data_IF_984007478781
#
_entry.id   IF_984007478781
#
_cell.length_a   1.000
_cell.length_b   1.000
_cell.length_c   1.000
_cell.angle_alpha   90.00
_cell.angle_beta   90.00
_cell.angle_gamma   90.00
#
_symmetry.space_group_name_H-M   'P 1'
#
loop_
_entity.id
_entity.type
_entity.pdbx_description
1 polymer ?
#
# COMPACT_ATOMS: atom_id res chain seq x y z
N UNK A 1 30.66 6.35 -20.65
CA UNK A 1 29.49 6.89 -20.83
C UNK A 1 29.30 7.93 -21.63
N UNK A 2 28.42 7.11 -22.84
CA UNK A 2 28.06 8.33 -23.78
C UNK A 2 26.77 9.95 -23.16
N UNK A 3 27.47 10.82 -22.98
CA UNK A 3 26.40 11.78 -22.63
C UNK A 3 26.01 11.84 -23.72
N UNK A 4 24.52 11.53 -24.12
CA UNK A 4 23.62 12.27 -25.22
C UNK A 4 23.19 13.56 -25.04
N UNK A 5 24.16 14.56 -25.69
CA UNK A 5 23.60 16.40 -25.85
C UNK A 5 22.01 16.80 -26.13
N UNK A 6 21.13 15.83 -26.56
CA UNK A 6 19.96 16.11 -26.78
C UNK A 6 19.34 15.87 -25.27
N UNK A 7 18.81 17.13 -24.42
CA UNK A 7 18.49 16.47 -23.67
C UNK A 7 16.30 16.39 -24.35
N UNK A 8 15.87 15.00 -23.35
CA UNK A 8 14.36 14.87 -24.23
C UNK A 8 13.61 15.98 -23.35
N UNK A 9 13.00 16.94 -23.71
CA UNK A 9 12.20 17.81 -22.60
C UNK A 9 10.60 17.03 -22.65
N UNK A 10 10.08 17.16 -21.13
CA UNK A 10 9.11 16.25 -20.44
C UNK A 10 8.10 17.53 -20.05
N UNK A 11 6.96 17.37 -20.34
CA UNK A 11 6.47 18.28 -19.47
C UNK A 11 6.17 18.21 -18.10
N UNK A 12 6.33 16.78 -17.39
CA UNK A 12 6.63 16.48 -15.95
C UNK A 12 7.57 15.57 -15.68
N UNK A 13 8.22 16.05 -14.60
CA UNK A 13 9.23 15.24 -13.69
C UNK A 13 8.67 15.25 -12.54
N UNK A 14 8.48 13.42 -12.32
CA UNK A 14 8.32 12.65 -10.92
C UNK A 14 9.47 12.07 -10.28
N UNK A 15 9.83 12.18 -9.05
CA UNK A 15 10.87 11.71 -8.70
C UNK A 15 9.86 10.98 -7.41
N UNK A 16 10.18 9.86 -7.84
CA UNK A 16 10.23 8.58 -6.74
C UNK A 16 8.77 7.80 -7.66
N UNK A 17 8.54 6.16 -7.81
CA UNK A 17 7.46 5.98 -8.38
C UNK A 17 6.42 4.89 -7.13
N UNK A 18 6.59 5.31 -6.20
CA UNK A 18 6.13 4.68 -4.77
C UNK A 18 4.46 5.35 -4.84
N UNK A 19 3.49 5.22 -4.10
CA UNK A 19 2.13 5.06 -4.34
C UNK A 19 1.40 6.61 -5.20
N UNK A 20 2.27 7.46 -4.09
CA UNK A 20 1.74 9.14 -5.02
C UNK A 20 2.55 9.09 -6.35
N UNK A 21 3.72 9.01 -6.53
CA UNK A 21 4.61 9.32 -7.83
C UNK A 21 4.02 8.21 -8.77
N UNK A 22 3.36 7.07 -8.92
CA UNK A 22 2.76 6.22 -9.57
C UNK A 22 1.40 6.60 -9.99
N UNK A 23 0.20 6.99 -8.58
CA UNK A 23 -0.60 7.74 -9.24
C UNK A 23 -0.41 9.04 -10.30
N UNK A 24 0.46 9.98 -9.77
CA UNK A 24 0.42 11.17 -10.67
C UNK A 24 0.97 11.01 -11.92
N UNK A 25 1.78 9.87 -11.71
CA UNK A 25 2.16 9.22 -13.53
C UNK A 25 1.25 8.80 -13.97
N UNK A 26 -0.09 7.97 -13.73
CA UNK A 26 -0.68 7.43 -13.87
C UNK A 26 -1.67 8.47 -14.72
N UNK A 27 -2.39 9.63 -14.02
CA UNK A 27 -3.12 10.86 -14.22
C UNK A 27 -2.47 11.47 -15.07
N UNK A 28 -1.01 12.25 -14.91
CA UNK A 28 -1.19 13.23 -16.01
C UNK A 28 -0.35 12.30 -17.17
N UNK A 29 -0.03 10.88 -17.68
CA UNK A 29 0.16 10.48 -18.79
C UNK A 29 -1.14 9.83 -19.43
N UNK A 30 -2.03 9.93 -18.50
CA UNK A 30 -3.71 9.52 -19.19
C UNK A 30 -4.71 11.08 -19.81
N UNK A 31 -3.53 12.11 -19.27
CA UNK A 31 -4.12 13.35 -19.54
C UNK A 31 -3.35 14.03 -20.72
N UNK A 32 -1.94 13.29 -21.37
CA UNK A 32 -1.94 13.47 -22.70
C UNK A 32 -0.62 14.03 -22.15
N UNK A 33 0.07 14.16 -21.05
CA UNK A 33 1.34 15.08 -20.79
C UNK A 33 2.45 13.76 -21.24
N UNK A 34 3.61 14.04 -21.14
CA UNK A 34 4.67 13.64 -21.12
C UNK A 34 5.12 13.60 -20.23
N UNK A 35 5.61 12.40 -19.36
CA UNK A 35 6.13 12.23 -17.87
C UNK A 35 6.98 11.81 -17.82
N UNK A 36 8.67 12.17 -17.39
CA UNK A 36 9.22 11.29 -17.13
C UNK A 36 9.32 11.20 -15.60
N UNK A 37 9.36 9.95 -15.27
CA UNK A 37 9.55 9.23 -14.06
C UNK A 37 11.21 8.55 -13.96
N UNK A 38 11.84 9.22 -12.02
CA UNK A 38 12.44 9.13 -11.33
C UNK A 38 12.74 8.27 -10.46
N UNK A 39 13.27 6.87 -10.66
CA UNK A 39 13.07 5.96 -9.79
C UNK A 39 14.59 5.72 -9.29
N UNK A 40 14.86 5.65 -8.31
CA UNK A 40 16.05 5.46 -7.40
C UNK A 40 16.63 3.51 -7.25
N UNK A 41 14.93 2.98 -7.28
CA UNK A 41 15.30 1.51 -7.30
C UNK A 41 14.98 0.41 -8.61
N UNK A 42 15.49 -0.92 -8.63
CA UNK A 42 15.52 -1.70 -9.63
C UNK A 42 14.19 -1.86 -10.32
N UNK A 43 13.71 -2.17 -11.43
CA UNK A 43 12.53 -2.80 -11.46
C UNK A 43 12.39 -4.68 -10.98
N UNK A 44 11.82 -5.34 -10.60
CA UNK A 44 11.78 -6.69 -9.98
C UNK A 44 10.54 -6.80 -11.01
N UNK A 45 10.82 -8.18 -11.81
CA UNK A 45 9.32 -8.55 -12.45
C UNK A 45 8.88 -9.67 -11.91
N UNK A 46 7.04 -9.56 -11.36
CA UNK A 46 6.73 -10.22 -10.74
C UNK A 46 6.47 -11.31 -11.47
N UNK A 47 6.65 -12.11 -12.70
CA UNK A 47 6.60 -13.26 -13.04
C UNK A 47 7.63 -13.88 -13.19
N UNK A 48 8.68 -13.29 -12.61
CA UNK A 48 10.17 -13.93 -12.70
C UNK A 48 10.59 -14.30 -11.60
N UNK A 49 9.90 -15.63 -11.16
CA UNK A 49 10.43 -16.40 -10.03
C UNK A 49 11.13 -16.05 -9.17
N UNK A 50 13.02 -16.17 -10.06
CA UNK A 50 14.29 -15.92 -9.44
C UNK A 50 14.16 -14.82 -8.77
N UNK A 51 13.36 -13.45 -9.37
CA UNK A 51 13.36 -11.78 -8.56
C UNK A 51 12.20 -12.25 -7.71
N UNK A 52 11.37 -12.68 -7.85
CA UNK A 52 10.52 -12.52 -6.67
C UNK A 52 10.81 -14.02 -5.45
N UNK A 53 11.68 -14.03 -5.28
CA UNK A 53 12.04 -15.56 -4.61
C UNK A 53 11.67 -15.82 -3.02
N UNK A 54 10.92 -14.42 -2.09
CA UNK A 54 9.93 -15.05 -0.95
C UNK A 54 8.67 -15.55 -2.20
N UNK A 55 8.06 -15.48 -2.59
CA UNK A 55 7.41 -16.14 -3.57
C UNK A 55 7.58 -17.68 -3.51
N UNK A 56 8.54 -18.36 -4.29
CA UNK A 56 8.73 -19.34 -4.71
C UNK A 56 8.56 -20.09 -3.59
N UNK A 57 8.94 -20.30 -2.53
CA UNK A 57 8.58 -21.02 -1.26
C UNK A 57 7.79 -20.09 -0.72
N UNK A 58 6.49 -20.90 0.26
CA UNK A 58 5.58 -20.15 1.29
C UNK A 58 6.70 -19.98 2.40
N UNK A 59 7.55 -21.13 2.80
CA UNK A 59 8.17 -21.00 3.91
C UNK A 59 9.47 -19.89 4.32
N UNK A 60 10.10 -19.45 2.75
CA UNK A 60 11.19 -18.30 2.56
C UNK A 60 10.31 -17.33 3.49
N UNK A 61 8.71 -17.16 3.14
CA UNK A 61 8.09 -15.53 3.63
C UNK A 61 8.38 -14.99 5.00
N UNK A 62 8.85 -14.19 4.96
CA UNK A 62 9.17 -13.58 6.42
C UNK A 62 8.05 -13.76 7.55
N UNK A 63 6.67 -13.80 7.02
CA UNK A 63 5.54 -14.13 8.14
C UNK A 63 5.34 -15.66 8.05
N UNK A 64 5.79 -16.46 7.49
CA UNK A 64 5.32 -17.70 7.54
C UNK A 64 6.66 -18.62 6.83
N UNK A 65 7.23 -19.63 8.27
CA UNK A 65 7.97 -20.63 8.17
C UNK A 65 8.68 -20.38 10.04
N UNK A 66 8.82 -21.48 10.41
CA UNK A 66 9.54 -22.05 11.22
C UNK A 66 11.10 -21.54 11.33
N UNK A 67 12.03 -20.43 11.79
CA UNK A 67 12.66 -20.18 12.08
C UNK A 67 13.23 -19.09 10.93
N UNK A 68 12.52 -18.41 10.38
CA UNK A 68 13.08 -17.15 10.12
C UNK A 68 12.99 -16.13 11.03
N UNK A 69 14.18 -16.16 12.02
CA UNK A 69 14.52 -14.89 12.44
C UNK A 69 15.10 -13.40 12.14
N UNK A 70 13.99 -13.02 10.97
CA UNK A 70 13.31 -12.24 10.28
C UNK A 70 12.47 -11.23 11.26
N UNK A 71 13.44 -9.87 11.82
CA UNK A 71 12.53 -8.78 11.76
C UNK A 71 11.39 -8.63 11.13
N UNK A 72 9.76 -7.77 11.26
CA UNK A 72 9.04 -7.38 10.57
C UNK A 72 9.41 -6.48 9.48
N UNK A 73 9.58 -6.42 7.94
CA UNK A 73 10.01 -5.86 7.52
C UNK A 73 11.48 -5.90 6.90
N UNK A 74 11.86 -7.48 7.58
CA UNK A 74 13.14 -7.38 6.36
C UNK A 74 12.74 -8.82 5.31
N UNK A 75 12.67 -7.43 4.48
CA UNK A 75 12.71 -8.48 3.09
C UNK A 75 13.70 -8.48 2.52
N UNK A 76 13.96 -9.97 1.76
CA UNK A 76 15.41 -10.03 0.67
C UNK A 76 14.87 -9.00 -0.55
N UNK A 77 13.54 -8.93 -1.10
CA UNK A 77 13.14 -8.55 -1.91
C UNK A 77 13.05 -6.88 -2.11
N UNK A 78 12.97 -6.34 -1.21
CA UNK A 78 12.71 -5.21 -0.59
C UNK A 78 14.09 -4.64 -0.55
N UNK A 79 15.44 -5.04 -1.41
CA UNK A 79 16.49 -4.04 -1.12
C UNK A 79 16.18 -2.62 -0.60
N UNK A 80 16.32 -2.83 0.53
CA UNK A 80 16.22 -1.34 1.41
C UNK A 80 15.67 -1.95 2.68
N UNK A 81 16.09 -2.70 3.27
CA UNK A 81 15.79 -2.66 4.71
C UNK A 81 16.48 -1.50 5.05
N UNK A 82 16.67 -1.65 6.41
CA UNK A 82 17.46 -0.08 6.89
C UNK A 82 18.42 0.34 6.44
N UNK A 83 19.65 -0.53 6.02
CA UNK A 83 20.47 0.27 5.21
C UNK A 83 20.74 -0.42 3.93
N UNK A 84 21.25 0.99 3.05
CA UNK A 84 21.44 0.32 1.69
C UNK A 84 23.12 0.34 1.32
N UNK A 85 23.86 -0.18 0.99
CA UNK A 85 25.16 0.18 0.63
C UNK A 85 25.29 1.71 -0.45
N UNK A 86 26.13 2.57 -0.14
CA UNK A 86 26.51 3.68 -0.71
C UNK A 86 25.20 4.77 -0.83
N UNK A 87 24.33 4.26 0.33
CA UNK A 87 23.26 5.52 1.15
C UNK A 87 23.20 5.49 2.35
N UNK A 88 24.22 5.97 3.07
CA UNK A 88 24.37 5.90 4.62
C UNK A 88 23.49 7.07 4.74
N UNK A 89 22.47 6.90 5.65
CA UNK A 89 21.90 7.99 6.56
C UNK A 89 22.38 8.12 7.99
N UNK A 90 22.59 9.68 8.58
CA UNK A 90 22.75 9.53 9.69
C UNK A 90 21.77 9.64 10.86
N UNK A 91 21.61 10.06 11.91
CA UNK A 91 20.69 9.71 13.25
C UNK A 91 21.12 11.30 13.92
N UNK A 92 19.88 12.25 14.31
CA UNK A 92 20.42 13.37 15.22
C UNK A 92 20.12 12.42 16.53
N UNK A 93 20.80 12.75 17.05
CA UNK A 93 20.47 12.28 18.89
C UNK A 93 20.73 10.91 18.89
N UNK A 94 20.63 10.36 20.13
CA UNK A 94 20.63 9.01 20.89
C UNK A 94 19.39 8.07 20.32
N UNK A 95 18.71 8.21 19.15
CA UNK A 95 17.36 6.96 18.69
C UNK A 95 17.72 5.79 18.08
N UNK A 96 17.50 5.50 18.37
CA UNK A 96 17.41 3.65 17.70
C UNK A 96 16.45 4.00 16.55
N UNK A 97 16.44 5.22 15.42
CA UNK A 97 15.35 5.02 14.45
C UNK A 97 15.91 4.34 12.92
N UNK A 98 14.99 3.22 12.61
CA UNK A 98 15.38 2.62 12.06
C UNK A 98 14.48 3.19 10.48
N UNK A 99 15.07 3.29 9.35
CA UNK A 99 15.00 3.63 8.30
C UNK A 99 13.87 2.84 7.20
N UNK A 100 12.92 2.44 7.40
CA UNK A 100 11.87 1.08 6.20
C UNK A 100 11.70 1.45 5.10
N UNK A 101 12.29 1.49 4.46
CA UNK A 101 12.48 1.54 3.07
C UNK A 101 12.57 0.44 2.01
N UNK A 102 11.78 1.00 0.30
CA UNK A 102 11.53 -0.25 -0.46
C UNK A 102 12.54 0.98 -1.73
N UNK A 103 13.52 0.18 -2.20
CA UNK A 103 14.47 0.93 -3.38
C UNK A 103 13.85 -0.08 -4.11
N UNK A 104 13.08 0.01 -4.92
CA UNK A 104 12.14 -1.03 -5.93
C UNK A 104 11.22 0.45 -6.81
N UNK A 105 11.00 0.04 -8.04
CA UNK A 105 9.66 0.83 -9.05
C UNK A 105 8.74 0.51 -8.54
N UNK A 106 7.71 0.90 -8.01
CA UNK A 106 6.57 1.17 -7.08
C UNK A 106 6.32 1.12 -5.46
N UNK A 107 8.25 1.20 -4.95
CA UNK A 107 8.28 1.15 -3.70
C UNK A 107 7.25 0.74 -2.42
N UNK A 108 7.10 0.86 -1.52
CA UNK A 108 6.25 0.51 -1.05
C UNK A 108 4.93 -0.35 -1.24
N UNK A 109 4.16 0.14 -2.48
CA UNK A 109 3.22 -0.46 -3.05
C UNK A 109 3.55 -1.98 -3.19
N UNK A 110 4.26 -2.33 -3.60
CA UNK A 110 4.95 -3.52 -3.79
C UNK A 110 5.13 -4.42 -2.24
N UNK A 111 5.03 -4.17 -0.70
CA UNK A 111 5.10 -4.68 0.19
C UNK A 111 4.15 -4.15 1.26
N UNK A 112 3.49 -3.16 1.05
CA UNK A 112 2.50 -3.04 2.07
C UNK A 112 1.62 -3.70 2.49
N UNK A 113 0.54 -3.83 3.66
CA UNK A 113 -0.40 -4.48 4.61
C UNK A 113 -1.41 -4.52 3.65
N UNK A 114 -2.45 -3.80 2.77
CA UNK A 114 -3.17 -4.12 1.84
C UNK A 114 -4.57 -2.80 2.65
N UNK A 115 -3.65 -2.60 3.91
CA UNK A 115 -5.10 -1.57 4.73
C UNK A 115 -5.33 -0.47 4.24
N UNK A 116 -6.78 -0.28 3.82
CA UNK A 116 -7.00 0.88 2.82
C UNK A 116 -8.00 1.74 3.38
N UNK A 117 -7.73 2.58 4.88
CA UNK A 117 -8.47 2.95 5.91
C UNK A 117 -8.37 4.54 5.21
N UNK A 118 -9.27 5.49 4.80
CA UNK A 118 -9.95 6.99 4.78
C UNK A 118 -9.33 7.62 6.10
N UNK A 119 -8.57 8.72 5.98
CA UNK A 119 -8.51 9.36 7.10
C UNK A 119 -10.34 10.17 7.33
N UNK A 120 -10.58 10.27 8.24
CA UNK A 120 -11.72 10.83 8.71
C UNK A 120 -11.79 12.18 9.24
N UNK A 121 -12.92 12.97 9.10
CA UNK A 121 -12.98 14.67 9.61
C UNK A 121 -12.35 14.96 10.74
N UNK A 122 -12.11 14.51 12.00
CA UNK A 122 -11.13 14.79 13.23
C UNK A 122 -9.60 14.51 12.97
N UNK A 123 -9.35 13.65 11.85
CA UNK A 123 -7.83 14.01 11.54
C UNK A 123 -7.37 14.81 10.86
N UNK A 124 -8.42 15.53 9.96
CA UNK A 124 -8.21 17.31 9.68
C UNK A 124 -7.77 17.89 10.80
N UNK A 125 -8.80 17.92 11.46
CA UNK A 125 -8.51 18.68 12.92
C UNK A 125 -8.17 18.56 13.92
N UNK A 126 -7.37 17.46 14.38
CA UNK A 126 -6.68 17.46 15.12
C UNK A 126 -6.25 17.93 16.35
N UNK A 127 -5.66 19.31 15.62
CA UNK A 127 -5.39 20.36 16.86
C UNK A 127 -6.14 21.23 17.20
N UNK A 128 -7.47 21.40 16.87
CA UNK A 128 -8.89 21.66 17.03
C UNK A 128 -9.21 20.79 17.95
N UNK A 129 -9.09 19.49 17.79
CA UNK A 129 -9.91 18.52 18.60
C UNK A 129 -8.61 18.48 20.34
N UNK A 130 -7.65 17.87 20.29
CA UNK A 130 -6.82 17.17 21.44
C UNK A 130 -5.87 18.89 21.55
N UNK A 131 -5.20 19.62 20.66
CA UNK A 131 -4.48 20.68 21.06
C UNK A 131 -3.17 19.80 20.40
N UNK A 132 -2.87 18.65 20.01
CA UNK A 132 -2.01 18.28 19.36
C UNK A 132 -1.82 18.37 17.90
N UNK A 133 -0.12 18.75 17.54
CA UNK A 133 -0.40 18.90 15.94
C UNK A 133 -0.78 20.04 15.38
N UNK A 134 -0.94 19.78 13.89
CA UNK A 134 -1.86 20.56 13.21
C UNK A 134 -3.12 20.58 12.86
N UNK A 135 -3.80 21.27 12.12
CA UNK A 135 -4.65 21.10 11.22
C UNK A 135 -3.92 21.06 10.16
N UNK A 136 -5.10 20.25 9.33
CA UNK A 136 -5.03 20.59 7.89
C UNK A 136 -5.33 21.71 7.49
N UNK A 137 -4.93 22.00 6.27
CA UNK A 137 -5.36 23.33 5.64
C UNK A 137 -6.23 22.85 4.30
N UNK A 138 -7.04 21.43 4.53
CA UNK A 138 -7.83 21.06 3.93
C UNK A 138 -8.81 20.18 4.59
N UNK A 139 -10.19 20.18 4.37
CA UNK A 139 -11.04 19.09 4.56
C UNK A 139 -11.17 17.27 4.50
N UNK A 140 -11.98 16.76 4.88
CA UNK A 140 -12.25 15.14 4.29
C UNK A 140 -13.26 15.21 3.15
N UNK A 141 -14.04 16.48 3.07
CA UNK A 141 -14.46 16.95 1.69
C UNK A 141 -14.05 17.03 0.74
N UNK A 142 -12.89 17.84 0.34
CA UNK A 142 -12.15 17.82 -0.07
C UNK A 142 -11.42 16.93 -1.04
N UNK A 143 -11.31 15.55 0.00
CA UNK A 143 -10.37 14.75 -0.63
C UNK A 143 -11.56 13.59 -0.85
N UNK A 144 -12.71 13.79 -0.40
CA UNK A 144 -13.76 12.79 -0.80
C UNK A 144 -13.68 11.63 -1.90
N UNK A 145 -13.73 12.96 -2.75
CA UNK A 145 -13.69 12.43 -4.47
C UNK A 145 -12.62 11.58 -4.43
N UNK A 146 -11.58 11.94 -4.49
CA UNK A 146 -10.26 11.10 -5.02
C UNK A 146 -10.01 10.35 -4.23
N UNK A 147 -10.70 9.47 -2.57
CA UNK A 147 -10.81 8.09 -2.14
C UNK A 147 -12.06 6.95 -2.96
N UNK A 148 -12.31 8.39 -3.22
CA UNK A 148 -13.51 6.99 -4.21
C UNK A 148 -13.20 7.03 -5.67
N UNK A 149 -12.36 7.54 -5.85
CA UNK A 149 -11.23 7.20 -7.11
C UNK A 149 -10.27 6.18 -7.35
N UNK A 150 -9.75 6.41 -6.02
CA UNK A 150 -8.52 5.53 -5.39
C UNK A 150 -9.29 4.02 -5.01
N UNK A 151 -10.47 3.75 -4.19
CA UNK A 151 -10.84 2.95 -3.66
C UNK A 151 -11.20 1.99 -4.51
N UNK A 152 -11.97 2.54 -5.66
CA UNK A 152 -12.48 1.79 -7.24
C UNK A 152 -11.53 1.38 -8.02
N UNK A 153 -10.44 2.01 -8.01
CA UNK A 153 -8.90 1.42 -9.03
C UNK A 153 -8.50 0.63 -8.09
N UNK A 154 -7.74 0.59 -6.86
CA UNK A 154 -7.63 -0.53 -6.23
C UNK A 154 -7.73 -1.54 -5.63
N UNK A 155 -9.39 -1.24 -5.53
CA UNK A 155 -10.26 -2.40 -5.61
C UNK A 155 -10.24 -2.41 -3.66
N UNK A 156 -10.81 -1.55 -3.10
CA UNK A 156 -11.22 -2.03 -1.32
C UNK A 156 -12.86 -2.86 -1.21
N UNK A 157 -12.42 -4.02 -0.41
CA UNK A 157 -13.53 -4.53 0.35
C UNK A 157 -13.69 -4.27 1.88
N UNK A 158 -14.91 -4.12 1.85
CA UNK A 158 -15.71 -3.76 3.39
C UNK A 158 -17.20 -3.62 2.86
N UNK A 159 -17.17 -3.41 4.37
CA UNK A 159 -18.98 -2.76 4.68
C UNK A 159 -19.12 -1.50 5.01
N UNK A 160 -20.33 -0.91 4.71
CA UNK A 160 -20.41 0.66 5.02
C UNK A 160 -20.78 0.02 6.44
N UNK A 161 -20.59 1.30 7.02
CA UNK A 161 -20.73 0.93 8.82
C UNK A 161 -21.44 2.47 9.66
N UNK A 162 -21.30 3.47 8.51
CA UNK A 162 -21.53 4.75 8.74
C UNK A 162 -20.80 5.54 9.96
N UNK A 163 -19.67 5.20 10.10
CA UNK A 163 -18.45 5.55 11.20
C UNK A 163 -18.14 7.17 10.76
N UNK A 164 -18.17 8.25 11.33
CA UNK A 164 -17.90 9.16 11.64
C UNK A 164 -16.44 9.78 10.95
N UNK A 165 -16.01 8.99 11.99
CA UNK A 165 -14.17 9.01 11.88
C UNK A 165 -13.65 7.94 11.16
N UNK A 166 -14.51 7.19 10.13
CA UNK A 166 -13.83 6.17 9.63
C UNK A 166 -14.83 5.84 8.42
N UNK A 167 -14.79 7.17 7.30
CA UNK A 167 -16.13 7.24 6.68
C UNK A 167 -16.16 5.67 5.49
N UNK A 168 -17.70 5.94 4.96
CA UNK A 168 -17.74 4.76 4.09
C UNK A 168 -17.18 5.52 2.71
N UNK A 169 -16.71 4.42 2.14
CA UNK A 169 -16.17 4.57 0.75
C UNK A 169 -16.87 3.06 -0.47
N UNK A 170 -16.21 3.31 -1.54
CA UNK A 170 -16.33 1.72 -2.60
C UNK A 170 -15.97 0.48 -2.35
N UNK A 171 -17.33 -0.21 -1.77
CA UNK A 171 -16.21 -1.40 -1.05
C UNK A 171 -16.86 -2.21 -2.17
N UNK A 172 -15.98 -3.13 -2.37
CA UNK A 172 -16.02 -4.94 -2.32
C UNK A 172 -17.04 -5.62 -1.71
N UNK A 173 -17.74 -6.55 -1.79
CA UNK A 173 -18.08 -7.36 -0.78
C UNK A 173 -16.95 -8.16 -0.23
N UNK A 174 -16.96 -8.00 1.20
CA UNK A 174 -15.94 -8.74 2.20
C UNK A 174 -15.72 -10.23 1.68
N UNK A 175 -14.89 -10.77 1.87
CA UNK A 175 -14.64 -12.42 2.27
C UNK A 175 -15.49 -12.83 2.97
N UNK A 176 -16.25 -13.94 3.26
CA UNK A 176 -17.02 -14.79 4.41
C UNK A 176 -15.64 -14.48 5.39
N UNK A 177 -16.20 -14.57 6.64
CA UNK A 177 -15.60 -14.96 8.10
C UNK A 177 -15.01 -15.48 8.11
N UNK A 178 -13.83 -16.47 8.36
CA UNK A 178 -13.94 -17.73 8.70
C UNK A 178 -14.17 -18.06 9.97
N UNK A 179 -13.66 -19.30 10.39
CA UNK A 179 -14.39 -20.16 11.66
C UNK A 179 -14.36 -19.10 13.07
N UNK A 180 -12.70 -19.00 13.22
CA UNK A 180 -12.32 -18.40 14.37
C UNK A 180 -12.56 -16.11 14.54
N UNK A 181 -12.57 -16.43 13.02
CA UNK A 181 -13.34 -14.57 13.49
C UNK A 181 -14.95 -14.51 13.60
N UNK A 182 -15.58 -15.88 13.05
CA UNK A 182 -16.89 -16.00 13.68
C UNK A 182 -17.47 -16.36 15.33
N UNK A 183 -15.84 -16.95 15.98
CA UNK A 183 -16.44 -17.03 17.45
C UNK A 183 -15.72 -15.68 18.04
N UNK A 184 -15.02 -15.15 17.62
CA UNK A 184 -14.11 -13.38 17.35
C UNK A 184 -15.53 -12.72 17.81
N UNK A 185 -16.31 -12.82 16.85
CA UNK A 185 -17.40 -12.10 16.18
C UNK A 185 -18.66 -12.30 17.34
N UNK A 186 -18.98 -13.57 18.04
CA UNK A 186 -19.80 -14.24 19.08
C UNK A 186 -19.54 -13.66 20.40
N UNK A 187 -18.30 -13.64 20.75
CA UNK A 187 -17.85 -12.97 22.29
C UNK A 187 -17.79 -11.69 21.77
N UNK A 188 -17.38 -10.91 21.02
CA UNK A 188 -17.17 -9.34 21.04
C UNK A 188 -19.02 -8.87 20.89
N UNK A 189 -20.11 -9.72 20.59
CA UNK A 189 -21.45 -9.49 20.41
C UNK A 189 -21.72 -9.43 21.88
N UNK A 190 -21.13 -10.29 22.95
CA UNK A 190 -21.56 -10.08 24.14
C UNK A 190 -20.91 -9.28 24.92
N UNK A 191 -20.05 -8.92 24.45
CA UNK A 191 -19.36 -7.57 25.01
C UNK A 191 -20.14 -6.39 24.36
N UNK A 192 -20.87 -6.22 23.68
CA UNK A 192 -21.25 -4.97 23.07
C UNK A 192 -20.58 -4.38 21.78
N UNK A 193 -19.55 -4.76 21.44
CA UNK A 193 -18.37 -4.43 20.68
C UNK A 193 -18.65 -4.82 19.14
N UNK A 194 -18.68 -3.95 18.71
CA UNK A 194 -18.79 -3.76 16.79
C UNK A 194 -18.01 -4.48 16.33
N UNK A 195 -18.20 -5.87 15.51
CA UNK A 195 -16.59 -6.12 14.63
C UNK A 195 -17.06 -6.03 13.37
N UNK A 196 -16.33 -5.15 12.42
CA UNK A 196 -16.44 -5.32 11.12
C UNK A 196 -15.50 -5.70 10.42
N UNK A 197 -15.67 -6.23 9.09
CA UNK A 197 -14.28 -6.30 8.04
C UNK A 197 -13.36 -5.27 8.06
N UNK A 198 -12.10 -5.67 7.98
CA UNK A 198 -11.32 -4.96 7.67
C UNK A 198 -11.42 -4.24 5.57
N UNK A 199 -11.33 -3.01 5.87
CA UNK A 199 -10.92 -2.57 4.67
C UNK A 199 -9.78 -2.48 3.97
N UNK A 200 -9.67 -3.37 3.33
CA UNK A 200 -8.42 -4.27 2.58
C UNK A 200 -8.48 -3.62 1.11
N UNK A 201 -7.36 -3.17 0.11
CA UNK A 201 -7.01 -3.78 -1.12
C UNK A 201 -7.32 -4.93 -1.66
N UNK A 202 -7.87 -5.76 -1.45
CA UNK A 202 -8.02 -7.08 -1.76
C UNK A 202 -9.06 -7.59 -2.69
N UNK A 203 -9.07 -8.07 -3.94
CA UNK A 203 -9.97 -7.60 -5.14
C UNK A 203 -10.33 -9.06 -4.86
N UNK A 204 -12.12 -8.98 -4.25
CA UNK A 204 -12.77 -10.00 -3.66
C UNK A 204 -13.59 -10.51 -4.96
N UNK A 205 -14.12 -9.32 -5.91
CA UNK A 205 -14.89 -9.24 -7.06
C UNK A 205 -14.13 -8.62 -8.27
N UNK A 206 -14.32 -9.33 -9.57
CA UNK A 206 -13.41 -8.84 -10.71
C UNK A 206 -13.67 -7.54 -10.79
N UNK A 207 -13.03 -6.17 -10.76
CA UNK A 207 -13.38 -5.36 -11.32
C UNK A 207 -12.44 -4.63 -12.75
N UNK A 208 -11.84 -5.77 -13.14
CA UNK A 208 -10.89 -4.98 -14.09
C UNK A 208 -10.06 -6.85 -15.10
N UNK A 209 -9.92 -6.60 -16.28
CA UNK A 209 -9.53 -7.35 -16.55
C UNK A 209 -8.09 -8.14 -16.54
N UNK A 210 -7.13 -7.30 -15.69
CA UNK A 210 -6.00 -7.27 -15.14
C UNK A 210 -5.79 -8.01 -14.49
N UNK A 211 -6.78 -7.74 -13.24
CA UNK A 211 -6.02 -8.63 -12.08
C UNK A 211 -7.36 -9.41 -11.62
N UNK A 212 -6.77 -10.62 -11.02
CA UNK A 212 -6.90 -11.57 -10.64
C UNK A 212 -7.97 -11.94 -9.03
N UNK A 213 -8.85 -12.37 -9.21
CA UNK A 213 -9.57 -12.50 -7.72
C UNK A 213 -8.59 -13.40 -6.73
N UNK A 214 -9.02 -12.70 -5.40
CA UNK A 214 -8.17 -13.51 -4.48
C UNK A 214 -8.88 -14.80 -4.21
N UNK A 215 -8.66 -15.84 -3.99
CA UNK A 215 -8.53 -17.31 -3.90
C UNK A 215 -8.52 -17.72 -2.17
N UNK A 216 -8.29 -16.61 -1.37
CA UNK A 216 -7.87 -16.64 -0.21
C UNK A 216 -6.88 -17.51 0.58
N UNK A 217 -5.69 -18.03 0.15
CA UNK A 217 -5.01 -18.94 0.22
C UNK A 217 -4.52 -18.62 1.84
N UNK A 218 -4.76 -17.86 2.21
CA UNK A 218 -3.89 -17.10 3.53
C UNK A 218 -1.99 -17.08 3.36
N UNK A 219 -1.93 -17.02 1.97
CA UNK A 219 -0.51 -16.58 1.64
C UNK A 219 -0.23 -15.42 1.41
N UNK A 220 -1.55 -14.59 0.94
CA UNK A 220 -0.89 -13.44 0.51
C UNK A 220 -1.39 -12.16 1.37
N UNK A 221 -1.35 -11.89 2.40
CA UNK A 221 -1.77 -10.65 3.28
C UNK A 221 -0.83 -9.73 2.61
N UNK A 222 0.52 -9.90 2.00
CA UNK A 222 1.60 -9.44 1.52
C UNK A 222 1.56 -9.22 0.52
N UNK A 223 1.81 -10.52 -0.12
CA UNK A 223 2.66 -10.61 -1.64
C UNK A 223 2.02 -11.26 -3.12
N UNK A 224 0.28 -11.65 -2.65
CA UNK A 224 -0.32 -12.20 -4.24
C UNK A 224 -1.50 -11.30 -4.36
N UNK A 225 -1.77 -10.65 -3.70
CA UNK A 225 -2.19 -9.37 -4.52
C UNK A 225 -2.03 -8.42 -5.95
N UNK A 226 -2.18 -8.66 -6.92
CA UNK A 226 -2.03 -8.32 -8.19
C UNK A 226 -1.20 -6.84 -7.71
N UNK A 227 -0.48 -6.22 -7.66
CA UNK A 227 -0.22 -4.47 -7.70
C UNK A 227 -0.34 -3.76 -8.38
N UNK A 228 -0.60 -2.66 -8.46
CA UNK A 228 -0.58 -1.81 -9.95
C UNK A 228 0.27 -1.77 -10.64
N UNK A 229 1.14 -2.79 -10.53
CA UNK A 229 2.36 -3.07 -11.49
C UNK A 229 1.36 -4.29 -12.52
N UNK A 230 0.78 -4.83 -11.88
CA UNK A 230 0.29 -5.85 -12.89
C UNK A 230 -0.82 -5.47 -14.09
N UNK A 231 -1.06 -4.20 -13.60
CA UNK A 231 -1.98 -3.38 -15.03
C UNK A 231 -1.06 -2.86 -15.89
N UNK A 232 0.30 -3.83 -16.51
CA UNK A 232 0.85 -3.40 -17.76
C UNK A 232 -0.03 -3.38 -19.30
#
# INVERSE_FOLDING_TARGET
MQIKNSAKEYDVIIVGSGAGGGMATKILSEAGLSVAVVEAGPYYDPANPEQMTQLKWAWHSPRRGAGTRRFFGDYDQAYGGWEIDGEPYGQVGDTDFKWFRSRMLGGRTNHWGRISLRFGPNDFKRKSIDGLGENWPISYDDIKPYYDKVDKLIGVFGTKENMYNEPDGFFLPPPKPRLHELFYIKGARKSNVKVIPSRLSVVTKRINNDRGVCYYCNGCLLYTSPSPRDIG
#
